data_IF_335226649078
#
_entry.id   IF_335226649078
#
_cell.length_a   1.000
_cell.length_b   1.000
_cell.length_c   1.000
_cell.angle_alpha   90.00
_cell.angle_beta   90.00
_cell.angle_gamma   90.00
#
_symmetry.space_group_name_H-M   'P 1'
#
loop_
_entity.id
_entity.type
_entity.pdbx_description
1 polymer ?
#
# COMPACT_ATOMS: atom_id res chain seq x y z
N UNK A 1 -8.99 6.09 -14.64
CA UNK A 1 -9.02 5.98 -13.01
C UNK A 1 -10.52 5.38 -12.86
N UNK A 2 -9.78 3.98 -12.26
CA UNK A 2 -10.97 3.26 -11.58
C UNK A 2 -11.21 3.79 -9.95
N UNK A 3 -12.24 4.41 -9.78
CA UNK A 3 -13.25 4.97 -8.83
C UNK A 3 -14.56 3.93 -8.92
N UNK A 4 -14.49 3.22 -7.44
CA UNK A 4 -15.34 2.04 -6.95
C UNK A 4 -16.51 2.97 -6.26
N UNK A 5 -17.25 2.97 -7.39
CA UNK A 5 -18.81 3.20 -6.60
C UNK A 5 -19.38 2.25 -5.67
N UNK A 6 -20.26 2.25 -4.69
CA UNK A 6 -21.05 1.83 -4.09
C UNK A 6 -22.26 2.16 -4.50
N UNK A 7 -22.77 0.82 -4.91
CA UNK A 7 -24.44 2.01 -6.06
C UNK A 7 -25.58 1.14 -5.04
N UNK A 8 -26.42 1.57 -5.05
CA UNK A 8 -27.68 1.03 -4.67
C UNK A 8 -28.28 0.14 -5.62
N UNK A 9 -29.34 -1.18 -5.37
CA UNK A 9 -29.57 -2.31 -6.00
C UNK A 9 -30.26 -1.77 -7.53
N UNK A 10 -30.76 -0.67 -7.23
CA UNK A 10 -31.95 -0.04 -8.21
C UNK A 10 -31.35 0.89 -9.31
N UNK A 11 -30.11 0.57 -9.15
CA UNK A 11 -29.23 1.37 -10.40
C UNK A 11 -29.24 0.11 -11.72
N UNK A 12 -29.22 -0.59 -11.93
CA UNK A 12 -29.22 -2.09 -12.29
C UNK A 12 -30.38 -2.15 -13.39
N UNK A 13 -31.09 -1.82 -12.48
CA UNK A 13 -32.97 -2.06 -13.34
C UNK A 13 -33.46 -0.95 -13.99
N UNK A 14 -32.80 0.17 -13.07
CA UNK A 14 -33.19 1.25 -14.47
C UNK A 14 -32.02 1.69 -15.32
N UNK A 15 -30.73 1.32 -15.39
CA UNK A 15 -29.55 0.67 -16.52
C UNK A 15 -30.51 -0.05 -17.34
N UNK A 16 -30.97 -1.45 -17.13
CA UNK A 16 -31.73 -2.19 -18.08
C UNK A 16 -32.84 -1.57 -18.82
N UNK A 17 -33.52 -1.33 -17.85
CA UNK A 17 -34.77 -0.49 -18.61
C UNK A 17 -34.69 0.41 -19.66
N UNK A 18 -33.19 1.89 -19.16
CA UNK A 18 -33.00 2.57 -20.13
C UNK A 18 -31.74 1.77 -21.76
N UNK A 19 -31.81 0.35 -21.66
CA UNK A 19 -31.14 0.19 -22.27
C UNK A 19 -29.65 0.42 -22.99
N UNK A 20 -28.91 1.34 -21.69
CA UNK A 20 -27.87 1.70 -21.00
C UNK A 20 -27.24 1.70 -20.02
N UNK A 21 -26.10 1.69 -19.33
CA UNK A 21 -25.37 2.06 -18.01
C UNK A 21 -26.09 3.73 -17.73
N UNK A 22 -26.42 3.91 -16.86
CA UNK A 22 -27.01 5.01 -16.16
C UNK A 22 -25.70 6.07 -15.62
N UNK A 23 -25.99 7.53 -15.13
CA UNK A 23 -25.03 7.68 -14.72
C UNK A 23 -25.05 7.65 -12.99
N UNK A 24 -23.67 6.95 -12.34
CA UNK A 24 -24.10 6.63 -10.97
C UNK A 24 -24.26 7.47 -9.54
N UNK A 25 -24.23 8.22 -10.39
CA UNK A 25 -24.21 9.69 -8.90
C UNK A 25 -25.55 9.60 -8.28
N UNK A 26 -26.59 9.10 -8.91
CA UNK A 26 -27.74 9.81 -8.57
C UNK A 26 -28.26 8.24 -8.00
N UNK A 27 -27.56 6.81 -8.00
CA UNK A 27 -27.62 6.00 -6.85
C UNK A 27 -26.88 5.60 -6.21
N UNK A 28 -25.72 6.41 -6.19
CA UNK A 28 -24.81 6.19 -4.88
C UNK A 28 -25.22 5.62 -4.04
N UNK A 29 -25.52 5.02 -3.00
CA UNK A 29 -25.12 4.74 -1.64
C UNK A 29 -24.69 5.80 -0.95
N UNK A 30 -26.24 6.66 -0.41
CA UNK A 30 -25.53 7.62 0.67
C UNK A 30 -27.18 7.74 1.59
N UNK A 31 -26.87 7.62 2.81
CA UNK A 31 -27.43 8.10 4.14
C UNK A 31 -26.45 8.70 5.50
N UNK A 32 -27.79 9.28 6.01
CA UNK A 32 -26.86 10.02 7.17
C UNK A 32 -27.22 8.92 7.84
N UNK A 33 -26.14 8.75 8.98
CA UNK A 33 -25.79 7.76 10.23
C UNK A 33 -25.21 6.66 9.93
N UNK A 34 -25.52 5.36 11.00
CA UNK A 34 -24.53 4.78 10.87
C UNK A 34 -25.58 3.60 10.27
N UNK A 35 -24.99 1.95 10.20
CA UNK A 35 -25.66 0.81 9.91
C UNK A 35 -26.24 0.34 11.25
N UNK A 36 -27.13 -0.62 11.61
CA UNK A 36 -28.17 -1.38 12.40
C UNK A 36 -27.19 -1.58 13.73
N UNK A 37 -26.04 -2.21 13.09
CA UNK A 37 -24.60 -3.01 14.22
C UNK A 37 -24.25 -1.50 14.76
N UNK A 38 -24.35 -0.12 14.21
CA UNK A 38 -23.24 0.85 14.46
C UNK A 38 -21.88 0.48 13.85
N UNK A 39 -21.78 -0.24 12.96
CA UNK A 39 -20.19 -0.70 12.45
C UNK A 39 -20.12 -0.29 11.67
N UNK A 40 -20.62 0.55 10.30
CA UNK A 40 -20.43 1.68 9.54
C UNK A 40 -21.21 2.58 9.44
N UNK A 41 -20.20 3.55 9.04
CA UNK A 41 -21.20 5.17 8.53
C UNK A 41 -21.27 5.07 7.10
N UNK A 42 -22.72 4.93 7.11
CA UNK A 42 -23.23 5.34 5.62
C UNK A 42 -22.84 6.42 4.42
N UNK A 43 -22.21 7.01 5.27
CA UNK A 43 -21.38 8.41 4.12
C UNK A 43 -20.44 7.82 4.04
N UNK A 44 -19.65 7.30 4.25
CA UNK A 44 -18.27 6.89 4.67
C UNK A 44 -17.08 6.31 2.95
N UNK A 45 -18.46 5.27 2.28
CA UNK A 45 -18.39 5.66 1.25
C UNK A 45 -18.11 6.49 -0.02
N UNK A 46 -18.89 6.96 0.45
CA UNK A 46 -18.91 8.84 -0.55
C UNK A 46 -18.12 9.27 -0.35
N UNK A 47 -18.08 9.61 0.81
CA UNK A 47 -16.69 10.33 1.49
C UNK A 47 -15.10 10.15 0.93
N UNK A 48 -14.63 8.83 0.94
CA UNK A 48 -13.45 8.26 0.20
C UNK A 48 -13.71 8.19 -1.25
N UNK A 49 -14.69 8.47 -1.89
CA UNK A 49 -15.15 8.29 -3.20
C UNK A 49 -14.41 10.27 -3.24
N UNK A 50 -15.21 10.94 -2.67
CA UNK A 50 -15.12 12.46 -3.21
C UNK A 50 -14.05 12.71 -2.71
N UNK A 51 -13.30 12.11 -2.08
CA UNK A 51 -12.12 12.07 -1.39
C UNK A 51 -10.78 11.62 -2.68
N UNK A 52 -10.65 10.66 -3.20
CA UNK A 52 -9.69 10.45 -3.93
C UNK A 52 -9.70 10.85 -4.98
N UNK A 53 -11.57 11.58 -5.51
CA UNK A 53 -11.80 12.53 -6.96
C UNK A 53 -11.37 13.71 -7.09
N UNK A 54 -11.20 14.26 -5.45
CA UNK A 54 -10.04 15.66 -5.85
C UNK A 54 -9.16 15.64 -5.13
N UNK A 55 -8.31 14.68 -4.85
CA UNK A 55 -7.01 14.74 -4.48
C UNK A 55 -6.38 13.78 -5.27
N UNK A 56 -7.10 12.77 -5.81
CA UNK A 56 -6.23 11.47 -6.58
C UNK A 56 -5.72 10.20 -5.94
N UNK A 57 -5.55 10.65 -4.63
CA UNK A 57 -5.50 9.11 -3.03
C UNK A 57 -6.15 8.72 -2.82
N UNK A 58 -6.06 8.12 -2.08
CA UNK A 58 -6.79 7.22 -0.85
C UNK A 58 -6.80 7.47 0.59
N UNK A 59 -7.48 7.01 1.55
CA UNK A 59 -7.46 6.68 2.81
C UNK A 59 -6.26 7.20 3.45
N UNK A 60 -5.04 6.36 3.07
CA UNK A 60 -4.06 5.78 3.97
C UNK A 60 -2.85 6.58 3.36
N UNK A 61 -3.32 7.96 2.16
CA UNK A 61 -2.22 8.33 1.53
C UNK A 61 -0.59 8.60 2.49
N UNK A 62 0.27 8.44 2.29
CA UNK A 62 1.72 8.72 3.14
C UNK A 62 1.83 7.95 4.30
N UNK A 63 0.39 7.42 4.49
CA UNK A 63 0.70 6.28 5.98
C UNK A 63 1.62 5.22 5.69
N UNK A 64 2.84 4.87 6.86
CA UNK A 64 3.71 4.68 6.65
C UNK A 64 3.67 3.42 8.41
N UNK A 65 2.85 1.99 8.09
CA UNK A 65 2.97 1.19 9.29
C UNK A 65 3.52 0.03 9.23
N UNK A 66 3.95 -0.67 10.42
CA UNK A 66 4.69 -2.00 10.69
C UNK A 66 3.50 -2.75 11.27
N UNK A 67 3.83 -4.40 11.11
CA UNK A 67 2.35 -4.95 11.44
C UNK A 67 3.23 -5.73 12.52
N UNK A 68 2.80 -6.59 13.51
CA UNK A 68 3.47 -7.30 14.86
C UNK A 68 2.33 -8.23 15.57
N UNK A 69 2.68 -9.26 15.55
CA UNK A 69 1.83 -10.74 15.87
C UNK A 69 0.73 -11.00 15.24
N UNK A 70 0.30 -11.91 15.89
CA UNK A 70 -1.01 -12.56 14.82
C UNK A 70 -1.97 -11.52 15.08
N UNK A 71 -2.32 -11.26 13.20
CA UNK A 71 -3.73 -10.59 12.76
C UNK A 71 -5.11 -11.90 12.37
N UNK A 72 -5.87 -11.82 13.79
CA UNK A 72 -6.66 -12.71 12.79
C UNK A 72 -7.78 -12.12 12.27
N UNK A 73 -8.21 -11.31 13.17
CA UNK A 73 -9.63 -10.37 12.77
C UNK A 73 -9.26 -9.37 12.38
N UNK A 74 -9.19 -8.19 11.53
CA UNK A 74 -9.06 -8.55 10.24
C UNK A 74 -7.80 -9.50 9.78
N UNK A 75 -7.47 -10.45 8.88
CA UNK A 75 -6.52 -11.16 8.73
C UNK A 75 -5.31 -10.08 7.83
N UNK A 76 -3.75 -10.92 8.09
CA UNK A 76 -2.81 -10.27 7.75
C UNK A 76 -2.64 -10.11 6.35
N UNK A 77 -3.46 -10.51 5.62
CA UNK A 77 -3.47 -10.56 3.94
C UNK A 77 -4.55 -9.65 3.51
N UNK A 78 -5.63 -9.73 4.59
CA UNK A 78 -6.75 -8.38 4.06
C UNK A 78 -6.15 -7.18 4.65
N UNK A 79 -5.39 -6.89 5.61
CA UNK A 79 -4.65 -5.39 6.11
C UNK A 79 -3.96 -5.43 5.47
N UNK A 80 -3.42 -6.00 4.63
CA UNK A 80 -2.04 -5.81 3.25
C UNK A 80 -2.81 -5.13 1.75
N UNK A 81 -3.91 -5.84 1.48
CA UNK A 81 -5.13 -5.20 0.93
C UNK A 81 -5.29 -4.08 1.20
N UNK A 82 -5.78 -4.01 2.13
CA UNK A 82 -7.08 -2.34 2.44
C UNK A 82 -5.76 -1.69 2.65
N UNK A 83 -4.86 -2.07 3.29
CA UNK A 83 -3.53 -0.45 3.35
C UNK A 83 -3.19 0.22 1.68
N UNK A 84 -2.61 -0.92 1.08
CA UNK A 84 -2.82 -0.72 -0.17
C UNK A 84 -3.83 0.07 -1.31
N UNK A 85 -4.96 -0.56 -1.02
CA UNK A 85 -5.91 -0.07 -1.39
C UNK A 85 -6.31 1.77 -1.34
N UNK A 86 -6.04 2.03 -0.16
CA UNK A 86 -6.27 2.89 0.35
C UNK A 86 -4.91 3.91 -0.03
N UNK A 87 -4.25 3.21 -0.44
CA UNK A 87 -2.57 4.27 -1.01
C UNK A 87 -1.18 4.25 0.17
N UNK A 88 -1.31 3.59 1.31
CA UNK A 88 -0.81 3.26 2.58
C UNK A 88 0.39 2.69 2.38
N UNK A 89 1.20 2.39 2.99
CA UNK A 89 2.70 2.10 3.00
C UNK A 89 3.09 0.77 4.40
N UNK A 90 2.90 -0.30 4.10
CA UNK A 90 3.26 -1.54 5.32
C UNK A 90 5.32 -1.46 5.09
N UNK A 91 5.58 -1.27 5.77
CA UNK A 91 6.95 -1.24 5.82
C UNK A 91 7.73 -2.78 6.60
N UNK A 92 7.46 -3.11 7.25
CA UNK A 92 7.57 -4.59 7.35
C UNK A 92 6.22 -5.10 8.25
N UNK A 93 6.00 -6.62 8.43
CA UNK A 93 5.20 -7.68 8.53
C UNK A 93 5.63 -8.11 9.95
N UNK A 94 6.85 -8.56 9.83
CA UNK A 94 7.90 -9.54 10.92
C UNK A 94 9.09 -8.71 11.32
N UNK A 95 9.78 -8.89 12.48
CA UNK A 95 11.00 -8.69 13.12
C UNK A 95 11.95 -9.15 11.95
N UNK A 96 12.93 -8.13 12.31
CA UNK A 96 13.61 -7.52 12.76
C UNK A 96 13.38 -6.21 12.15
N UNK A 97 12.87 -5.16 13.07
CA UNK A 97 12.64 -4.02 12.51
C UNK A 97 13.52 -2.69 12.82
N UNK A 98 14.97 -3.41 13.61
CA UNK A 98 15.93 -1.99 13.77
C UNK A 98 15.81 -1.31 12.73
N UNK A 99 15.58 -1.75 11.18
CA UNK A 99 16.37 -0.63 10.07
C UNK A 99 15.14 0.41 9.91
N UNK A 100 14.05 -0.01 10.14
CA UNK A 100 12.75 0.95 9.52
C UNK A 100 11.98 1.91 10.52
N UNK A 101 12.29 1.29 11.67
CA UNK A 101 11.97 2.32 13.25
C UNK A 101 12.79 3.79 12.96
N UNK A 102 13.68 3.61 11.90
CA UNK A 102 14.32 4.55 12.19
C UNK A 102 13.93 5.77 10.40
N UNK A 103 13.28 5.19 9.94
CA UNK A 103 12.59 5.28 8.51
C UNK A 103 11.66 6.33 8.68
N UNK A 104 11.13 6.24 10.18
CA UNK A 104 10.16 7.44 10.39
C UNK A 104 8.13 6.32 9.80
N UNK A 105 8.16 5.81 11.41
CA UNK A 105 7.44 5.01 11.57
C UNK A 105 5.58 5.74 11.87
N UNK A 106 4.21 5.73 11.24
CA UNK A 106 3.11 6.26 11.69
C UNK A 106 2.67 5.73 12.56
N UNK A 107 2.25 4.32 12.79
CA UNK A 107 1.75 3.44 13.22
C UNK A 107 2.59 2.20 13.48
N UNK A 108 2.33 1.20 14.36
CA UNK A 108 3.09 0.18 14.79
C UNK A 108 1.30 -0.60 14.85
N UNK A 109 0.72 -1.75 14.01
CA UNK A 109 -0.42 -2.12 14.18
C UNK A 109 -0.32 -3.59 15.01
N UNK A 110 -0.41 -3.73 15.87
CA UNK A 110 -0.12 -4.60 17.22
C UNK A 110 -1.14 -5.69 17.73
N UNK A 111 -1.18 -6.83 17.79
CA UNK A 111 -2.39 -7.31 18.46
C UNK A 111 -2.25 -7.22 19.66
N UNK A 112 -3.65 -7.36 20.16
CA UNK A 112 -4.25 -6.62 21.70
C UNK A 112 -3.38 -7.98 22.55
N UNK A 113 -3.23 -9.27 22.22
CA UNK A 113 -2.45 -10.27 22.62
C UNK A 113 -0.83 -10.14 23.23
N UNK A 114 -0.78 -9.04 22.56
CA UNK A 114 0.95 -8.78 23.03
C UNK A 114 1.29 -7.95 24.31
N UNK A 115 1.66 -8.34 25.29
CA UNK A 115 1.95 -7.92 26.42
C UNK A 115 2.95 -6.58 26.38
N UNK A 116 2.33 -5.78 27.27
CA UNK A 116 3.28 -4.27 27.20
C UNK A 116 4.91 -4.34 27.31
N UNK A 117 5.40 -5.31 27.89
CA UNK A 117 6.86 -6.03 28.27
C UNK A 117 7.22 -6.65 27.31
N UNK A 118 6.59 -6.82 26.23
CA UNK A 118 7.35 -7.40 24.93
C UNK A 118 8.39 -6.82 24.28
N UNK A 119 9.37 -7.44 23.66
CA UNK A 119 10.86 -6.88 23.22
C UNK A 119 10.68 -6.13 22.28
N UNK A 120 9.75 -6.04 21.21
CA UNK A 120 9.22 -5.56 20.85
C UNK A 120 8.08 -3.72 20.32
N UNK A 121 7.60 -4.27 20.94
CA UNK A 121 6.89 -3.34 21.76
C UNK A 121 7.46 -2.62 22.72
N UNK A 122 8.34 -3.04 23.84
CA UNK A 122 9.32 -1.79 24.04
C UNK A 122 9.96 -1.14 23.68
N UNK A 123 10.35 -1.60 22.25
CA UNK A 123 11.13 -1.32 21.35
C UNK A 123 10.03 0.14 20.43
N UNK A 124 9.15 -0.32 20.13
CA UNK A 124 8.20 1.02 19.28
C UNK A 124 8.07 1.90 20.49
N UNK A 125 7.92 1.83 21.71
CA UNK A 125 7.75 2.41 22.47
C UNK A 125 8.49 3.39 23.04
N UNK A 126 9.96 3.16 23.20
CA UNK A 126 11.15 3.62 23.00
C UNK A 126 11.00 4.81 22.25
N UNK A 127 10.98 4.62 20.38
CA UNK A 127 10.74 5.78 19.08
C UNK A 127 9.70 6.04 19.27
N UNK A 128 8.72 6.14 20.29
CA UNK A 128 7.15 6.89 20.33
C UNK A 128 6.47 6.59 19.38
N UNK A 129 6.63 5.49 18.82
CA UNK A 129 5.65 4.97 17.93
C UNK A 129 4.25 4.58 17.90
N UNK A 130 3.52 5.54 17.83
CA UNK A 130 1.87 4.36 18.09
C UNK A 130 1.54 3.24 17.86
N UNK A 131 0.81 2.75 19.39
CA UNK A 131 0.55 1.33 19.12
C UNK A 131 -0.54 1.05 18.55
N UNK A 132 -1.26 0.50 17.57
CA UNK A 132 -2.69 0.22 18.12
C UNK A 132 -3.21 -1.27 17.31
N UNK A 133 -4.78 -1.06 17.52
CA UNK A 133 -4.93 -2.55 17.18
C UNK A 133 -6.06 -2.67 15.18
N UNK A 134 -5.37 -3.66 15.22
CA UNK A 134 -5.96 -3.46 13.38
C UNK A 134 -7.31 -2.85 13.44
N UNK A 135 -8.52 -2.97 14.43
CA UNK A 135 -9.36 -2.25 14.18
C UNK A 135 -9.25 -0.72 14.13
N UNK A 136 -8.59 -0.10 14.62
CA UNK A 136 -8.49 1.20 14.25
C UNK A 136 -7.95 1.40 12.98
N UNK A 137 -7.47 0.49 11.97
CA UNK A 137 -7.66 1.07 10.39
C UNK A 137 -8.81 0.68 9.99
N UNK A 138 -9.43 0.03 10.45
CA UNK A 138 -11.31 -0.78 9.88
C UNK A 138 -11.78 0.28 10.65
N UNK A 139 -12.08 1.11 11.80
CA UNK A 139 -13.07 1.78 12.53
C UNK A 139 -12.58 3.05 11.23
N UNK A 140 -11.81 3.58 10.79
CA UNK A 140 -11.32 4.85 10.26
C UNK A 140 -12.28 4.79 9.30
N UNK A 141 -11.67 3.84 8.24
CA UNK A 141 -12.27 3.76 6.79
C UNK A 141 -14.01 3.40 7.15
N UNK A 142 -14.01 2.71 8.17
CA UNK A 142 -15.82 2.74 7.74
C UNK A 142 -16.44 3.71 8.75
N UNK A 143 -15.65 4.64 9.65
CA UNK A 143 -16.51 5.71 10.38
C UNK A 143 -15.12 6.78 10.51
N UNK A 144 -15.09 7.57 9.38
CA UNK A 144 -14.54 8.94 9.21
C UNK A 144 -15.33 9.84 9.94
N UNK A 145 -14.32 10.42 10.80
CA UNK A 145 -14.55 11.07 11.59
C UNK A 145 -14.85 11.20 13.06
N UNK A 146 -15.40 9.72 13.79
CA UNK A 146 -15.23 9.00 14.67
C UNK A 146 -14.27 8.92 15.68
N UNK A 147 -14.20 8.68 16.95
CA UNK A 147 -13.48 8.50 17.94
C UNK A 147 -12.44 7.10 17.57
N UNK A 148 -11.44 7.35 17.53
CA UNK A 148 -10.55 5.86 17.25
C UNK A 148 -9.45 5.41 18.73
N UNK A 149 -9.72 6.39 19.76
CA UNK A 149 -8.94 6.25 21.30
C UNK A 149 -9.21 4.79 21.48
N UNK A 150 -10.38 4.05 21.38
CA UNK A 150 -10.66 2.80 21.95
C UNK A 150 -9.64 1.68 21.28
N UNK A 151 -9.18 1.83 20.15
CA UNK A 151 -8.07 0.74 19.73
C UNK A 151 -6.68 1.76 20.03
N UNK A 152 -5.87 1.89 20.65
CA UNK A 152 -5.14 2.89 20.83
C UNK A 152 -4.26 2.17 21.99
N UNK A 153 -3.07 1.35 21.83
CA UNK A 153 -2.88 0.34 22.70
C UNK A 153 -1.65 0.86 23.68
N UNK A 154 -1.38 0.31 24.93
CA UNK A 154 -0.70 1.21 25.72
C UNK A 154 -0.16 2.29 25.93
N UNK A 155 -1.34 3.01 26.34
CA UNK A 155 -1.41 4.34 26.18
C UNK A 155 -0.66 5.37 25.44
N UNK A 156 -0.63 5.08 24.11
CA UNK A 156 0.12 5.80 23.23
C UNK A 156 -0.98 7.04 22.58
N UNK A 157 -2.13 7.21 23.33
CA UNK A 157 -3.00 8.19 22.83
C UNK A 157 -2.12 9.60 21.87
N UNK A 158 -1.42 10.29 22.34
CA UNK A 158 -0.79 11.55 22.38
C UNK A 158 -0.01 11.07 21.04
N UNK A 159 0.56 10.54 20.79
CA UNK A 159 1.57 9.72 19.75
C UNK A 159 0.36 9.43 18.23
N UNK A 160 -0.48 8.75 18.49
CA UNK A 160 -1.53 8.25 17.44
C UNK A 160 -2.21 9.68 17.14
N UNK A 161 -2.42 10.84 18.21
CA UNK A 161 -3.50 11.88 17.74
C UNK A 161 -2.05 13.13 16.80
N UNK A 162 -1.17 12.56 17.17
CA UNK A 162 -0.16 13.71 16.49
C UNK A 162 0.03 12.92 14.72
N UNK A 163 0.50 11.58 14.94
CA UNK A 163 0.33 10.45 13.56
C UNK A 163 -1.26 10.92 12.70
N UNK A 164 -1.76 10.83 13.53
CA UNK A 164 -3.32 10.84 12.63
C UNK A 164 -3.94 12.26 12.46
N UNK A 165 -2.96 13.18 12.93
CA UNK A 165 -3.52 14.32 12.54
C UNK A 165 -2.47 14.74 11.10
N UNK A 166 -1.00 14.22 11.34
CA UNK A 166 -0.52 14.30 10.04
C UNK A 166 -1.04 13.76 8.74
N UNK A 167 -1.66 12.67 9.38
CA UNK A 167 -3.20 11.97 8.13
C UNK A 167 -3.65 12.49 7.46
N UNK A 168 -4.32 13.00 8.50
CA UNK A 168 -5.29 14.11 7.91
C UNK A 168 -5.30 15.24 6.96
N UNK A 169 -4.04 15.74 7.73
CA UNK A 169 -3.02 16.94 6.56
C UNK A 169 -2.50 16.58 5.26
N UNK A 170 -2.04 15.22 5.36
CA UNK A 170 -2.07 14.82 3.85
C UNK A 170 -3.30 14.26 3.34
N UNK A 171 -4.57 14.19 3.95
CA UNK A 171 -5.19 13.74 3.04
C UNK A 171 -5.91 14.94 2.41
N UNK A 172 -5.66 16.26 2.39
CA UNK A 172 -6.38 17.31 2.25
C UNK A 172 -5.04 18.07 0.62
N UNK A 173 -3.72 16.93 0.80
CA UNK A 173 -3.05 17.66 -0.84
C UNK A 173 -3.42 16.93 -1.50
N UNK A 174 -3.46 17.85 -2.74
CA UNK A 174 -3.54 17.40 -4.02
C UNK A 174 -2.11 16.39 -4.89
N UNK A 175 -2.38 15.11 -5.23
CA UNK A 175 -1.40 14.34 -5.79
C UNK A 175 -1.10 14.97 -7.17
N UNK A 176 0.04 15.73 -7.04
CA UNK A 176 0.97 16.00 -8.65
C UNK A 176 0.59 14.95 -9.66
N UNK A 177 0.63 13.74 -9.40
CA UNK A 177 0.10 12.75 -10.57
C UNK A 177 -1.03 12.26 -11.11
N UNK A 178 -2.19 12.99 -10.06
CA UNK A 178 -3.45 13.10 -10.67
C UNK A 178 -3.74 13.46 -12.33
N UNK A 179 -2.97 13.83 -13.12
CA UNK A 179 -3.32 13.69 -14.15
C UNK A 179 -2.49 13.01 -15.34
N UNK A 180 -1.75 11.84 -15.54
CA UNK A 180 -1.30 11.32 -16.54
C UNK A 180 -1.03 9.48 -15.41
N UNK A 181 -2.55 8.82 -15.94
CA UNK A 181 -2.38 7.20 -15.71
C UNK A 181 -3.39 6.58 -16.56
N UNK A 182 -2.63 6.30 -17.62
CA UNK A 182 -3.07 5.74 -18.80
C UNK A 182 -1.40 4.62 -18.87
N UNK A 183 -1.88 3.45 -17.97
CA UNK A 183 -0.95 2.41 -18.15
C UNK A 183 0.84 2.46 -18.25
N UNK A 184 1.05 1.49 -17.19
CA UNK A 184 2.19 1.15 -16.65
C UNK A 184 2.92 1.59 -15.44
N UNK A 185 3.62 0.80 -14.45
CA UNK A 185 4.40 0.92 -13.25
C UNK A 185 5.64 1.02 -14.29
N UNK A 186 6.42 2.19 -13.38
CA UNK A 186 7.98 2.20 -12.94
C UNK A 186 8.60 3.61 -12.56
N UNK A 187 7.42 4.58 -12.07
CA UNK A 187 8.01 6.31 -11.59
C UNK A 187 8.61 6.24 -10.80
N UNK A 188 9.62 5.34 -9.87
CA UNK A 188 10.80 5.59 -9.06
C UNK A 188 11.88 4.76 -9.34
N UNK A 189 11.83 3.55 -10.44
CA UNK A 189 13.18 3.04 -10.37
C UNK A 189 14.16 3.63 -11.45
N UNK A 190 15.49 4.04 -9.88
CA UNK A 190 16.96 4.73 -10.71
C UNK A 190 17.44 3.65 -11.35
N UNK A 191 18.23 4.09 -12.33
CA UNK A 191 19.49 3.18 -12.68
C UNK A 191 20.67 2.67 -11.50
N UNK A 192 20.70 1.95 -10.94
CA UNK A 192 21.56 1.79 -10.03
C UNK A 192 23.23 1.86 -10.11
N UNK A 193 23.50 1.85 -11.20
CA UNK A 193 24.85 2.66 -11.54
C UNK A 193 24.96 4.11 -12.09
N UNK A 194 23.90 4.67 -12.66
CA UNK A 194 24.21 6.36 -12.44
C UNK A 194 23.40 7.05 -12.06
N UNK A 195 22.87 6.65 -11.07
CA UNK A 195 20.89 6.76 -9.93
C UNK A 195 20.23 7.85 -11.07
N UNK A 196 20.55 8.11 -12.34
CA UNK A 196 19.47 8.66 -12.54
C UNK A 196 17.87 7.76 -12.86
N UNK A 197 16.77 8.33 -12.63
CA UNK A 197 15.65 7.99 -13.31
C UNK A 197 15.29 7.98 -14.60
N UNK A 198 15.91 9.46 -15.54
CA UNK A 198 15.90 9.40 -16.91
C UNK A 198 16.04 8.68 -17.89
N UNK A 199 15.46 8.31 -19.27
CA UNK A 199 15.49 7.43 -19.90
C UNK A 199 15.36 6.07 -19.56
N UNK A 200 13.77 5.74 -19.26
CA UNK A 200 13.30 4.48 -18.64
C UNK A 200 12.68 4.13 -20.03
N UNK A 201 12.82 4.22 -21.20
CA UNK A 201 12.32 3.36 -22.22
C UNK A 201 13.58 2.37 -22.81
N UNK A 202 15.16 2.92 -22.16
CA UNK A 202 16.06 2.08 -22.62
C UNK A 202 16.50 1.48 -21.14
N UNK A 203 15.34 1.46 -19.89
CA UNK A 203 15.82 0.84 -18.40
C UNK A 203 15.41 -0.61 -18.68
N UNK A 204 16.25 -1.64 -18.11
CA UNK A 204 16.27 -2.90 -18.15
C UNK A 204 16.01 -3.14 -16.69
N UNK A 205 14.92 -3.90 -16.42
CA UNK A 205 14.31 -4.59 -14.63
C UNK A 205 14.88 -6.02 -14.69
N UNK A 206 15.85 -6.36 -13.76
CA UNK A 206 16.33 -7.63 -13.27
C UNK A 206 14.98 -8.15 -12.84
N UNK A 207 14.75 -8.94 -14.00
CA UNK A 207 13.28 -10.53 -13.47
C UNK A 207 13.10 -11.18 -14.94
N UNK A 208 12.16 -11.99 -14.53
CA UNK A 208 11.51 -12.77 -15.89
C UNK A 208 10.75 -11.72 -15.93
N UNK A 209 10.07 -12.04 -17.12
CA UNK A 209 8.39 -11.33 -17.66
C UNK A 209 7.38 -11.78 -16.82
N UNK A 210 7.46 -13.16 -15.84
CA UNK A 210 6.44 -13.49 -14.46
C UNK A 210 6.55 -12.59 -13.24
N UNK A 211 8.07 -11.78 -13.32
CA UNK A 211 8.22 -10.87 -11.88
C UNK A 211 8.13 -12.19 -10.66
N UNK A 212 8.76 -13.42 -11.32
CA UNK A 212 8.80 -14.90 -10.14
C UNK A 212 10.54 -14.53 -10.02
N UNK A 213 11.31 -14.02 -10.53
CA UNK A 213 12.52 -14.58 -10.31
C UNK A 213 13.22 -13.14 -11.08
N UNK A 214 14.25 -11.98 -9.67
CA UNK A 214 14.50 -11.55 -10.06
C UNK A 214 14.83 -10.54 -8.59
N UNK A 215 15.33 -9.28 -8.64
CA UNK A 215 16.12 -8.20 -7.62
C UNK A 215 15.01 -7.23 -8.13
N UNK A 216 14.57 -6.61 -9.43
CA UNK A 216 13.62 -5.52 -9.87
C UNK A 216 14.45 -4.80 -9.86
N UNK A 217 16.03 -4.73 -10.04
CA UNK A 217 16.86 -3.17 -9.91
C UNK A 217 17.04 -2.87 -11.57
N UNK A 218 16.68 -1.29 -11.42
CA UNK A 218 16.73 -0.74 -12.94
C UNK A 218 17.95 -0.09 -13.36
N UNK A 219 18.23 -0.84 -14.30
CA UNK A 219 19.93 -0.43 -15.27
C UNK A 219 19.82 0.08 -16.53
N UNK A 220 20.03 1.28 -17.20
CA UNK A 220 20.09 1.32 -18.86
C UNK A 220 21.29 0.34 -19.58
N UNK A 221 20.67 0.21 -20.49
CA UNK A 221 21.55 -0.73 -21.86
C UNK A 221 22.92 -0.41 -21.51
N UNK A 222 23.14 0.91 -21.62
CA UNK A 222 24.51 1.74 -21.68
C UNK A 222 25.08 1.81 -20.19
N UNK A 223 24.40 1.25 -19.08
CA UNK A 223 24.89 1.19 -17.97
C UNK A 223 25.28 0.00 -17.54
N UNK A 224 24.88 -0.99 -18.76
CA UNK A 224 25.36 -2.49 -18.47
C UNK A 224 26.67 -2.91 -18.46
N UNK A 225 26.96 -3.93 -17.99
CA UNK A 225 28.95 -4.27 -18.09
C UNK A 225 28.66 -5.81 -18.41
N UNK A 226 28.55 -5.72 -19.95
CA UNK A 226 29.09 -5.51 -20.92
C UNK A 226 27.91 -4.31 -21.30
N UNK A 227 27.93 -2.62 -22.07
CA UNK A 227 26.89 -2.09 -22.39
C UNK A 227 25.75 -3.08 -23.42
N UNK A 228 24.80 -2.81 -23.43
CA UNK A 228 24.22 -3.21 -24.40
C UNK A 228 23.56 -2.27 -26.01
N UNK A 229 23.43 -2.76 -27.11
CA UNK A 229 23.03 -2.23 -28.13
C UNK A 229 21.45 -1.62 -28.39
N UNK A 230 20.83 -2.48 -27.74
CA UNK A 230 18.99 -2.76 -27.47
C UNK A 230 19.13 -3.18 -26.39
N UNK A 231 17.61 -3.02 -26.05
CA UNK A 231 16.94 -3.56 -25.07
C UNK A 231 16.65 -5.15 -25.42
N UNK A 232 16.70 -5.94 -24.80
CA UNK A 232 16.54 -7.49 -24.84
C UNK A 232 14.65 -7.64 -25.11
N UNK A 233 14.85 -8.56 -26.05
CA UNK A 233 13.09 -8.97 -26.05
C UNK A 233 12.89 -10.09 -25.13
N UNK A 234 13.55 -10.59 -24.42
CA UNK A 234 12.98 -11.62 -23.03
C UNK A 234 14.21 -11.20 -21.35
N UNK A 235 13.40 -11.87 -20.98
CA UNK A 235 14.14 -11.85 -19.38
C UNK A 235 15.69 -11.52 -19.35
N UNK A 236 15.65 -10.21 -18.78
CA UNK A 236 17.00 -9.92 -18.55
C UNK A 236 17.24 -10.07 -16.80
N UNK A 237 18.58 -10.23 -16.29
CA UNK A 237 18.93 -10.20 -15.07
C UNK A 237 20.26 -9.66 -15.09
N UNK A 238 20.07 -9.36 -13.35
CA UNK A 238 21.69 -8.32 -13.27
C UNK A 238 22.78 -8.80 -12.96
N UNK A 239 24.02 -9.15 -13.05
CA UNK A 239 25.02 -9.55 -12.74
C UNK A 239 24.93 -10.11 -11.04
N UNK A 240 24.37 -10.00 -10.44
CA UNK A 240 24.60 -10.88 -9.22
C UNK A 240 23.23 -11.91 -9.38
N UNK A 241 22.41 -11.55 -10.17
CA UNK A 241 21.11 -12.49 -10.21
C UNK A 241 21.80 -13.64 -11.33
N UNK A 242 22.49 -12.79 -12.44
CA UNK A 242 22.91 -13.70 -13.90
C UNK A 242 23.98 -15.12 -13.07
N UNK A 243 24.41 -14.55 -12.32
CA UNK A 243 25.85 -15.31 -11.51
C UNK A 243 24.96 -16.48 -10.66
N UNK A 244 24.19 -16.24 -10.04
CA UNK A 244 23.39 -17.01 -9.00
C UNK A 244 22.25 -18.38 -9.84
N UNK A 245 21.47 -17.63 -11.19
CA UNK A 245 21.26 -18.59 -11.89
C UNK A 245 21.79 -19.59 -12.98
N UNK A 246 22.84 -19.23 -13.21
CA UNK A 246 24.69 -20.11 -13.67
C UNK A 246 25.11 -21.00 -12.83
N UNK A 247 24.14 -21.06 -11.67
CA UNK A 247 25.09 -22.13 -10.69
C UNK A 247 23.75 -23.02 -10.46
N UNK A 248 22.45 -23.08 -10.34
CA UNK A 248 21.41 -23.66 -10.58
C UNK A 248 21.54 -24.63 -11.59
N UNK A 249 21.88 -24.03 -12.75
CA UNK A 249 21.79 -25.05 -14.18
C UNK A 249 23.29 -25.86 -14.06
N UNK A 250 24.48 -25.13 -13.79
CA UNK A 250 25.94 -26.35 -13.89
C UNK A 250 25.39 -27.72 -12.40
N UNK A 251 24.08 -27.71 -11.73
CA UNK A 251 24.23 -28.70 -10.57
C UNK A 251 23.62 -30.09 -10.88
N UNK A 252 22.89 -30.05 -12.13
CA UNK A 252 22.08 -30.74 -13.03
C UNK A 252 22.95 -31.65 -13.92
N UNK A 253 24.12 -31.22 -14.57
CA UNK A 253 24.93 -31.65 -15.77
C UNK A 253 26.33 -32.43 -14.97
N UNK A 254 25.77 -32.83 -13.79
CA UNK A 254 27.04 -33.97 -13.34
C UNK A 254 26.36 -34.88 -12.46
N UNK A 255 25.91 -36.34 -13.45
CA UNK A 255 26.37 -37.45 -12.81
C UNK A 255 26.48 -38.42 -14.34
N UNK A 256 27.41 -38.69 -14.18
CA UNK A 256 28.22 -39.72 -15.40
C UNK A 256 27.58 -41.38 -14.97
#
# INVERSE_FOLDING_TARGET
MNFRWILKTDYLTASCEAGKFLEEEPFEWYKKGLTEDGAISLEAPRQWRLLRERTGHGAFYNMRIIIYGECIAPTLDTLKRVVKAGDGTILATSPPYTRILKAGVDFAIVSPSMPRVDSWVQEFLRHEIPCVAADYLVEYVCKPGYSLEKHVLYKTHSWAEKSFAKLLSCNEEISEDGRLFSEESSDDLSCAVCGSAGRGEVMLICGDEAGAVGCGIGTHIDCCDPPLDSVPEGDWYCSKCSSTHNKTTLKHARFR
#
